data_IF_193013641413
#
_entry.id   IF_193013641413
#
_cell.length_a   1.000
_cell.length_b   1.000
_cell.length_c   1.000
_cell.angle_alpha   90.00
_cell.angle_beta   90.00
_cell.angle_gamma   90.00
#
_symmetry.space_group_name_H-M   'P 1'
#
loop_
_entity.id
_entity.type
_entity.pdbx_description
1 polymer ?
#
# COMPACT_ATOMS: atom_id res chain seq x y z
N UNK A 1 -1.02 -27.40 -21.63
CA UNK A 1 0.99 -26.89 -22.04
C UNK A 1 0.60 -26.60 -20.27
N UNK A 2 0.77 -26.71 -19.57
CA UNK A 2 0.83 -26.32 -18.09
C UNK A 2 2.38 -25.22 -18.05
N UNK A 3 2.05 -24.51 -18.21
CA UNK A 3 2.89 -23.33 -18.15
C UNK A 3 3.92 -23.99 -16.34
N UNK A 4 4.93 -23.99 -16.88
CA UNK A 4 5.82 -24.62 -15.04
C UNK A 4 5.95 -23.01 -14.65
N UNK A 5 5.64 -22.53 -13.45
CA UNK A 5 5.63 -21.25 -12.96
C UNK A 5 6.76 -21.39 -12.14
N UNK A 6 8.01 -20.75 -13.07
CA UNK A 6 9.27 -21.10 -12.07
C UNK A 6 9.04 -20.14 -11.01
N UNK A 7 8.79 -20.75 -9.65
CA UNK A 7 8.58 -19.64 -8.12
C UNK A 7 9.75 -18.39 -8.31
N UNK A 8 9.34 -17.64 -8.52
CA UNK A 8 10.06 -16.09 -8.35
C UNK A 8 10.66 -16.51 -6.90
N UNK A 9 11.84 -15.91 -6.58
CA UNK A 9 12.23 -15.71 -5.33
C UNK A 9 11.74 -14.27 -4.96
N UNK A 10 11.04 -14.43 -3.61
CA UNK A 10 10.30 -13.04 -3.02
C UNK A 10 11.45 -12.22 -2.62
N UNK A 11 11.05 -10.58 -2.60
CA UNK A 11 12.09 -9.57 -2.38
C UNK A 11 11.96 -10.13 -0.24
N UNK A 12 10.56 -10.23 -0.11
CA UNK A 12 10.32 -10.57 1.30
C UNK A 12 10.09 -12.07 1.50
N UNK A 13 10.31 -12.11 2.75
CA UNK A 13 10.49 -13.53 3.66
C UNK A 13 9.32 -13.48 4.15
N UNK A 14 8.65 -14.68 4.13
CA UNK A 14 6.97 -14.59 4.30
C UNK A 14 6.88 -15.37 5.67
N UNK A 15 6.57 -15.54 6.73
CA UNK A 15 6.41 -15.93 7.84
C UNK A 15 5.09 -16.50 8.34
N UNK A 16 5.17 -17.22 8.68
CA UNK A 16 3.10 -17.74 8.42
C UNK A 16 2.85 -18.55 10.04
N UNK A 17 1.79 -18.32 10.65
CA UNK A 17 1.52 -18.82 12.40
C UNK A 17 0.25 -18.98 12.42
N UNK A 18 -0.31 -19.27 13.56
CA UNK A 18 -1.64 -19.55 13.50
C UNK A 18 -1.97 -19.25 15.36
N UNK A 19 -2.63 -18.49 15.81
CA UNK A 19 -3.05 -17.26 16.56
C UNK A 19 -3.70 -18.62 17.82
N UNK A 20 -3.83 -19.26 17.61
CA UNK A 20 -4.98 -20.64 17.83
C UNK A 20 -4.20 -21.16 19.34
N UNK A 21 -3.11 -20.94 19.83
CA UNK A 21 -2.05 -21.56 20.35
C UNK A 21 -1.53 -21.04 21.43
N UNK A 22 -2.28 -19.42 21.43
CA UNK A 22 -2.27 -18.24 22.80
C UNK A 22 -3.05 -18.20 23.56
N UNK A 23 -3.11 -18.27 24.74
CA UNK A 23 -4.31 -17.82 25.93
C UNK A 23 -4.89 -16.81 26.09
N UNK A 24 -3.65 -15.58 25.93
CA UNK A 24 -4.44 -13.53 25.61
C UNK A 24 -3.14 -13.58 24.63
N UNK A 25 -4.25 -12.16 24.53
CA UNK A 25 -3.79 -11.13 23.71
C UNK A 25 -2.15 -10.72 24.05
N UNK A 26 -1.52 -10.94 25.26
CA UNK A 26 -0.16 -10.34 25.13
C UNK A 26 0.75 -11.17 24.89
N UNK A 27 0.63 -12.87 25.12
CA UNK A 27 0.68 -13.38 24.68
C UNK A 27 1.49 -13.14 23.60
N UNK A 28 0.53 -13.00 22.56
CA UNK A 28 0.44 -13.37 21.12
C UNK A 28 1.40 -11.61 21.05
N UNK A 29 1.06 -11.10 21.45
CA UNK A 29 1.93 -9.53 21.20
C UNK A 29 3.25 -9.46 21.46
N UNK A 30 3.47 -10.45 23.07
CA UNK A 30 5.11 -10.48 22.99
C UNK A 30 5.72 -11.45 21.99
N UNK A 31 5.36 -12.52 21.50
CA UNK A 31 5.56 -12.79 20.40
C UNK A 31 5.98 -12.24 19.18
N UNK A 32 4.49 -11.79 18.46
CA UNK A 32 4.91 -10.51 18.08
C UNK A 32 6.40 -10.05 17.74
N UNK A 33 6.10 -9.43 18.74
CA UNK A 33 7.51 -7.95 19.43
C UNK A 33 8.63 -8.93 18.80
N UNK A 34 8.91 -9.95 19.29
CA UNK A 34 10.23 -10.55 19.38
C UNK A 34 10.19 -11.09 17.98
N UNK A 35 9.54 -11.54 17.33
CA UNK A 35 9.43 -11.80 16.00
C UNK A 35 10.34 -10.45 15.00
N UNK A 36 9.24 -9.36 15.53
CA UNK A 36 9.63 -8.20 14.49
C UNK A 36 11.31 -7.74 14.87
N UNK A 37 11.96 -8.21 16.07
CA UNK A 37 13.20 -7.44 16.67
C UNK A 37 13.98 -8.51 16.32
N UNK A 38 13.60 -10.05 15.94
CA UNK A 38 14.70 -10.77 14.92
C UNK A 38 15.17 -10.74 13.88
N UNK A 39 13.90 -10.07 13.24
CA UNK A 39 13.86 -9.58 11.58
C UNK A 39 15.45 -9.56 10.94
N UNK A 40 16.26 -9.61 10.37
CA UNK A 40 17.41 -9.22 9.75
C UNK A 40 17.26 -8.63 8.25
N UNK A 41 16.10 -9.08 7.75
CA UNK A 41 15.86 -8.51 6.09
C UNK A 41 14.54 -8.13 6.21
N UNK A 42 13.39 -7.81 5.16
CA UNK A 42 12.50 -7.70 4.41
C UNK A 42 11.86 -8.98 5.12
N UNK A 43 10.72 -8.92 6.03
CA UNK A 43 9.75 -9.74 6.71
C UNK A 43 8.67 -9.07 6.51
N UNK A 44 7.55 -10.13 6.31
CA UNK A 44 6.19 -10.48 6.31
C UNK A 44 5.90 -11.35 7.36
N UNK A 45 5.63 -11.24 8.50
CA UNK A 45 4.59 -12.13 9.44
C UNK A 45 3.31 -12.42 9.54
N UNK A 46 2.77 -13.09 9.51
CA UNK A 46 1.13 -13.35 9.24
C UNK A 46 0.70 -14.31 10.43
N UNK A 47 -0.08 -14.04 11.31
CA UNK A 47 -0.88 -14.36 12.42
C UNK A 47 -2.12 -14.82 11.72
N UNK A 48 -2.57 -16.02 11.37
CA UNK A 48 -4.54 -16.07 11.03
C UNK A 48 -4.83 -16.87 12.67
N UNK A 49 -6.23 -17.06 12.55
CA UNK A 49 -7.04 -17.24 13.64
C UNK A 49 -6.55 -16.18 15.12
N UNK A 50 -6.59 -14.77 14.75
CA UNK A 50 -6.58 -13.73 15.67
C UNK A 50 -7.88 -13.10 15.91
N UNK A 51 -8.27 -13.74 17.38
CA UNK A 51 -9.95 -13.26 17.95
C UNK A 51 -9.94 -11.65 17.14
N UNK A 52 -11.39 -10.93 16.88
CA UNK A 52 -11.70 -9.87 16.49
C UNK A 52 -11.26 -8.80 17.66
N UNK A 53 -11.26 -9.18 19.08
CA UNK A 53 -11.24 -8.76 20.45
C UNK A 53 -9.51 -8.44 20.92
N UNK A 54 -8.35 -9.06 20.05
CA UNK A 54 -7.30 -9.25 19.96
C UNK A 54 -6.67 -8.56 19.46
N UNK A 55 -6.92 -8.48 18.02
CA UNK A 55 -6.07 -7.96 16.95
C UNK A 55 -6.13 -6.18 17.12
N UNK A 56 -7.13 -5.57 17.46
CA UNK A 56 -6.68 -3.99 17.22
C UNK A 56 -5.91 -3.66 19.11
N UNK A 57 -5.91 -4.83 19.84
CA UNK A 57 -5.33 -4.18 21.18
C UNK A 57 -4.39 -4.65 20.87
N UNK A 58 -3.64 -5.24 19.99
CA UNK A 58 -2.27 -5.94 19.77
C UNK A 58 -1.54 -4.73 18.47
N UNK A 59 -2.46 -4.27 17.38
CA UNK A 59 -1.90 -3.59 17.15
C UNK A 59 -1.10 -2.24 17.73
N UNK A 60 -2.58 -1.46 18.50
CA UNK A 60 -2.61 -0.34 18.92
C UNK A 60 -1.31 -0.59 20.23
N UNK A 61 -1.26 -1.71 20.62
CA UNK A 61 0.25 -1.88 21.83
C UNK A 61 1.40 -2.19 20.85
N UNK A 62 1.81 -2.71 20.23
CA UNK A 62 2.62 -2.45 19.42
C UNK A 62 3.26 -1.13 18.42
N UNK A 63 2.07 -0.22 18.07
CA UNK A 63 2.66 0.81 17.50
C UNK A 63 3.14 1.71 18.73
N UNK A 64 2.97 1.79 19.80
CA UNK A 64 2.97 2.46 21.14
C UNK A 64 4.60 1.91 21.35
N UNK A 65 5.47 1.08 20.85
CA UNK A 65 6.19 0.28 21.10
C UNK A 65 7.68 0.68 20.43
N UNK A 66 8.01 1.78 21.21
CA UNK A 66 9.72 2.41 20.71
C UNK A 66 10.19 1.27 19.88
N UNK A 67 10.70 0.31 20.77
CA UNK A 67 11.63 -0.92 19.96
C UNK A 67 11.09 -1.41 17.98
N UNK A 68 9.32 -1.31 18.31
CA UNK A 68 8.99 -1.82 17.03
C UNK A 68 8.96 -0.42 16.17
N UNK A 69 8.45 0.54 16.60
CA UNK A 69 8.57 1.88 15.84
C UNK A 69 10.34 1.92 15.18
N UNK A 70 11.34 1.74 16.14
CA UNK A 70 12.42 1.80 15.71
C UNK A 70 12.91 1.22 14.57
N UNK A 71 11.87 0.19 13.82
CA UNK A 71 12.23 -0.73 12.79
C UNK A 71 11.46 -0.27 11.73
N UNK A 72 10.71 0.70 11.79
CA UNK A 72 9.76 0.86 11.19
C UNK A 72 8.63 -0.29 10.21
N UNK A 73 7.96 -0.75 11.73
CA UNK A 73 7.58 -2.02 11.43
C UNK A 73 5.64 -1.22 11.09
N UNK A 74 5.01 -2.11 10.37
CA UNK A 74 3.51 -1.59 10.36
C UNK A 74 3.04 -2.64 10.38
N UNK A 75 2.07 -2.73 11.78
CA UNK A 75 1.48 -3.74 12.08
C UNK A 75 -0.07 -3.64 11.72
N UNK A 76 -0.62 -4.76 10.80
CA UNK A 76 -2.01 -4.65 10.27
C UNK A 76 -3.24 -5.81 11.11
N UNK A 77 -4.26 -5.32 10.91
CA UNK A 77 -4.79 -6.57 11.44
C UNK A 77 -6.69 -6.58 10.60
N UNK A 78 -7.29 -7.51 9.68
CA UNK A 78 -8.07 -7.75 8.85
C UNK A 78 -9.46 -8.76 10.47
N UNK A 79 -10.30 -7.64 10.85
CA UNK A 79 -11.05 -8.78 11.50
C UNK A 79 -12.06 -9.80 10.53
N UNK A 80 -11.96 -9.49 9.19
CA UNK A 80 -12.74 -10.11 8.16
C UNK A 80 -12.25 -11.73 7.98
N UNK A 81 -10.75 -11.38 8.21
CA UNK A 81 -9.93 -12.57 7.85
C UNK A 81 -9.55 -13.23 8.91
N UNK A 82 -9.55 -12.61 10.24
CA UNK A 82 -9.11 -12.63 11.75
C UNK A 82 -7.33 -12.73 11.60
N UNK A 83 -6.74 -11.74 10.58
CA UNK A 83 -5.37 -11.77 10.20
C UNK A 83 -4.93 -10.82 10.68
N UNK A 84 -3.96 -10.96 11.86
CA UNK A 84 -2.72 -10.04 12.12
C UNK A 84 -1.48 -10.04 10.62
N UNK A 85 -1.00 -8.87 10.39
CA UNK A 85 0.30 -9.14 9.41
C UNK A 85 0.78 -7.87 9.75
N UNK A 86 2.43 -8.23 10.29
CA UNK A 86 3.32 -7.16 10.45
C UNK A 86 4.10 -7.38 9.18
N UNK A 87 4.84 -5.82 8.78
CA UNK A 87 5.77 -6.00 8.01
C UNK A 87 6.67 -4.87 8.49
N UNK A 88 8.30 -5.95 8.10
CA UNK A 88 9.35 -5.61 8.57
C UNK A 88 10.24 -5.01 7.61
N UNK A 89 11.14 -4.34 7.76
CA UNK A 89 12.25 -3.90 7.20
C UNK A 89 12.12 -3.69 5.39
N UNK A 90 11.14 -2.73 5.36
CA UNK A 90 10.46 -2.43 3.58
C UNK A 90 11.85 -2.38 2.83
N UNK A 91 12.04 -2.60 1.38
CA UNK A 91 12.82 -2.32 1.04
C UNK A 91 12.89 -0.79 -0.30
N UNK A 92 14.25 -0.38 -0.10
CA UNK A 92 14.04 0.50 -0.95
C UNK A 92 13.43 0.75 -2.32
N UNK A 93 13.38 -0.65 -2.70
CA UNK A 93 12.25 -0.54 -4.03
C UNK A 93 10.98 -0.20 -3.59
N UNK A 94 9.62 -0.74 -2.63
CA UNK A 94 8.86 -0.68 -2.07
C UNK A 94 8.61 1.13 -1.37
N UNK A 95 9.86 1.26 -0.95
CA UNK A 95 9.74 3.03 -1.33
C UNK A 95 9.77 4.14 -2.14
N UNK A 96 9.89 3.42 -3.54
CA UNK A 96 10.23 4.20 -4.31
C UNK A 96 8.97 4.85 -4.79
N UNK A 97 7.73 4.76 -4.03
CA UNK A 97 6.17 5.28 -4.92
C UNK A 97 6.16 6.44 -4.03
N UNK A 98 6.98 6.57 -2.87
CA UNK A 98 6.86 8.36 -1.83
C UNK A 98 7.74 9.65 -2.47
N UNK A 99 8.74 9.43 -3.69
CA UNK A 99 9.30 10.11 -4.20
C UNK A 99 8.73 10.10 -5.61
N UNK A 100 7.88 8.86 -6.30
CA UNK A 100 7.24 9.18 -7.68
C UNK A 100 6.45 9.89 -7.05
N UNK A 101 5.17 9.58 -6.04
CA UNK A 101 4.05 10.60 -6.17
C UNK A 101 4.87 12.30 -5.60
N UNK A 102 5.53 12.30 -4.98
CA UNK A 102 6.30 13.59 -5.19
C UNK A 102 6.73 14.56 -6.50
N UNK A 103 7.23 13.69 -7.36
CA UNK A 103 7.13 14.30 -8.66
C UNK A 103 5.78 14.12 -9.39
N UNK A 104 4.64 13.47 -9.29
CA UNK A 104 3.34 13.55 -10.03
C UNK A 104 3.08 14.96 -9.17
N UNK A 105 2.83 15.25 -7.95
CA UNK A 105 2.40 16.72 -7.91
C UNK A 105 3.37 17.90 -7.99
N UNK A 106 4.80 17.87 -8.37
CA UNK A 106 5.42 18.69 -9.27
C UNK A 106 4.92 18.89 -10.43
N UNK A 107 4.39 17.75 -11.17
CA UNK A 107 4.36 18.03 -12.57
C UNK A 107 3.40 18.40 -13.17
N UNK A 108 1.92 17.81 -12.36
CA UNK A 108 0.74 18.41 -12.14
C UNK A 108 0.74 20.12 -12.03
N UNK A 109 1.55 20.20 -10.84
CA UNK A 109 1.53 21.82 -10.41
C UNK A 109 1.99 22.58 -11.88
N UNK A 110 3.25 22.02 -12.57
CA UNK A 110 3.89 22.41 -13.53
C UNK A 110 3.24 23.03 -15.23
N UNK A 111 2.12 21.96 -14.82
CA UNK A 111 1.25 21.01 -16.57
C UNK A 111 -0.26 22.61 -15.69
N UNK A 112 -0.01 23.28 -14.57
CA UNK A 112 -1.19 24.22 -14.36
C UNK A 112 -2.33 23.44 -14.19
N UNK A 113 -2.71 21.50 -14.16
CA UNK A 113 -3.77 21.01 -13.32
C UNK A 113 -4.13 21.27 -12.45
N UNK A 114 -3.18 21.57 -11.14
CA UNK A 114 -3.62 22.25 -10.35
C UNK A 114 -2.49 23.48 -9.78
N UNK A 115 -2.95 24.16 -8.42
CA UNK A 115 -1.85 25.32 -8.10
C UNK A 115 -1.36 24.66 -6.81
N UNK A 116 -0.28 25.60 -6.35
CA UNK A 116 0.36 25.26 -5.37
C UNK A 116 -0.51 25.58 -3.69
N UNK A 117 -1.79 26.54 -4.04
CA UNK A 117 -2.88 26.65 -3.55
C UNK A 117 -3.82 25.40 -3.05
N UNK A 118 -4.00 24.64 -3.84
CA UNK A 118 -4.85 23.84 -4.32
C UNK A 118 -4.60 22.26 -3.16
N UNK A 119 -2.96 21.85 -3.96
CA UNK A 119 -1.65 20.94 -2.92
C UNK A 119 -2.10 21.62 -1.20
N UNK A 120 -2.15 21.99 -0.74
CA UNK A 120 -1.77 22.91 0.39
C UNK A 120 -3.64 22.71 1.16
N UNK A 121 -4.32 22.00 0.04
CA UNK A 121 -5.55 20.92 0.89
C UNK A 121 -5.24 19.56 1.14
N UNK A 122 -4.32 19.36 0.90
CA UNK A 122 -3.85 17.69 1.15
C UNK A 122 -3.18 17.58 2.10
N UNK A 123 -3.09 16.20 2.40
CA UNK A 123 -2.37 16.12 3.91
C UNK A 123 -1.66 14.64 3.02
N UNK A 124 -0.25 14.65 3.78
CA UNK A 124 0.30 13.26 3.20
C UNK A 124 0.33 12.44 4.15
N UNK A 125 0.01 11.22 4.55
CA UNK A 125 1.04 10.47 5.00
C UNK A 125 1.65 8.90 4.79
N UNK A 126 2.37 8.19 5.80
CA UNK A 126 2.58 6.90 5.64
C UNK A 126 2.74 6.28 5.89
N UNK A 127 2.80 6.39 7.66
CA UNK A 127 2.66 5.68 8.64
C UNK A 127 1.75 5.98 9.81
N UNK A 128 0.84 6.61 9.28
CA UNK A 128 -0.63 6.65 10.24
C UNK A 128 -1.26 5.32 10.38
N UNK A 129 -1.83 4.78 11.04
CA UNK A 129 -2.83 3.41 11.71
C UNK A 129 -3.48 4.30 11.41
N UNK A 130 -5.09 3.43 10.68
CA UNK A 130 -6.43 3.89 10.36
C UNK A 130 -7.44 2.94 11.46
N UNK A 131 -8.64 3.16 12.18
CA UNK A 131 -9.04 1.84 12.78
C UNK A 131 -10.39 2.39 12.76
N UNK A 132 -10.87 3.34 12.25
CA UNK A 132 -12.02 3.62 12.24
C UNK A 132 -12.97 2.98 10.65
N UNK A 133 -12.80 2.22 10.60
CA UNK A 133 -13.41 1.33 9.50
C UNK A 133 -15.04 1.29 9.88
N UNK A 134 -15.71 1.05 8.73
CA UNK A 134 -17.17 0.63 8.49
C UNK A 134 -17.50 -0.39 8.92
N UNK A 135 -18.39 -1.26 8.71
CA UNK A 135 -18.89 -2.54 8.54
C UNK A 135 -18.63 -3.12 6.90
N UNK A 136 -17.74 -4.34 6.87
CA UNK A 136 -17.78 -5.71 7.46
C UNK A 136 -16.15 -5.26 7.96
N UNK A 137 -15.50 -4.15 8.18
CA UNK A 137 -14.12 -4.21 8.95
C UNK A 137 -13.99 -3.18 9.73
N UNK A 138 -15.15 -2.89 10.73
CA UNK A 138 -15.10 -2.23 11.71
C UNK A 138 -14.04 -2.59 12.84
N UNK A 139 -13.54 -3.64 12.69
CA UNK A 139 -12.69 -4.12 13.94
C UNK A 139 -10.96 -4.02 13.48
N UNK A 140 -11.15 -3.71 12.29
CA UNK A 140 -9.55 -3.68 11.60
C UNK A 140 -8.52 -2.58 11.91
N UNK A 141 -7.58 -2.97 11.74
CA UNK A 141 -6.37 -1.51 11.74
C UNK A 141 -5.65 -1.87 10.02
N UNK A 142 -5.27 -1.03 9.44
CA UNK A 142 -4.62 -0.52 8.83
C UNK A 142 -3.69 0.49 8.64
N UNK A 143 -2.42 0.13 8.37
CA UNK A 143 -1.33 1.72 7.63
C UNK A 143 -1.34 1.60 6.65
N UNK A 144 -1.48 2.25 5.61
CA UNK A 144 -0.93 2.42 4.42
C UNK A 144 0.50 2.77 4.05
N UNK A 145 0.78 2.44 2.77
CA UNK A 145 2.48 2.46 2.54
C UNK A 145 2.32 3.81 1.84
N UNK A 146 1.39 5.00 1.48
CA UNK A 146 1.14 6.46 1.27
C UNK A 146 -0.38 6.11 1.03
N UNK A 147 -0.81 7.93 1.90
CA UNK A 147 -1.78 7.75 1.47
C UNK A 147 -2.04 9.36 1.28
N UNK A 148 -3.09 10.16 0.59
CA UNK A 148 -3.46 11.65 0.70
C UNK A 148 -4.80 11.31 1.23
N UNK A 149 -4.85 12.78 2.29
CA UNK A 149 -6.37 13.17 2.98
C UNK A 149 -6.73 14.32 2.45
N UNK A 150 -8.01 14.34 2.02
CA UNK A 150 -8.30 15.97 2.05
C UNK A 150 -8.80 16.37 3.12
N UNK A 151 -8.11 17.68 3.30
CA UNK A 151 -7.81 18.34 4.79
C UNK A 151 -7.77 17.46 5.64
N UNK A 152 -8.29 17.90 7.40
CA UNK A 152 -7.73 16.93 8.45
C UNK A 152 -8.80 16.26 8.50
N UNK A 153 -9.18 15.29 7.75
CA UNK A 153 -9.84 14.39 7.48
C UNK A 153 -8.93 12.67 8.38
N UNK A 154 -9.57 12.49 8.68
CA UNK A 154 -9.21 11.30 9.22
C UNK A 154 -8.48 10.35 8.24
N UNK A 155 -9.92 9.84 7.51
CA UNK A 155 -9.71 8.58 6.07
C UNK A 155 -8.99 9.93 4.99
N UNK A 156 -8.16 8.89 4.44
CA UNK A 156 -7.76 9.38 3.27
C UNK A 156 -8.77 9.19 2.05
N UNK A 157 -8.38 10.07 0.43
CA UNK A 157 -9.49 10.01 -0.51
C UNK A 157 -8.48 9.07 -1.28
N UNK A 158 -7.54 9.37 -1.33
CA UNK A 158 -6.48 8.54 -2.36
C UNK A 158 -5.24 7.47 -1.37
N UNK A 159 -5.12 6.13 -1.93
CA UNK A 159 -4.08 5.19 -1.06
C UNK A 159 -3.15 4.51 -2.26
N UNK A 160 -1.61 4.14 -2.03
CA UNK A 160 -0.75 3.52 -2.27
C UNK A 160 -0.72 2.12 -1.42
N UNK A 161 -0.90 0.57 -1.56
CA UNK A 161 -0.16 -0.43 -1.72
C UNK A 161 0.74 -0.55 -2.19
N UNK A 162 1.82 -1.07 -1.88
CA UNK A 162 2.89 -1.63 -2.54
C UNK A 162 4.18 -3.20 -1.77
N UNK A 163 4.19 -3.62 -2.50
CA UNK A 163 4.71 -5.26 -2.14
C UNK A 163 5.14 -6.21 -2.98
N UNK A 164 5.60 -7.34 -2.38
CA UNK A 164 5.36 -8.79 -3.45
C UNK A 164 4.54 -9.13 -4.27
N UNK A 165 4.22 -9.62 -5.36
CA UNK A 165 3.48 -9.98 -6.44
C UNK A 165 3.13 -11.53 -5.75
N UNK A 166 3.50 -12.46 -4.72
CA UNK A 166 3.35 -12.92 -4.14
C UNK A 166 2.17 -12.65 -2.84
N UNK A 167 2.21 -11.40 -2.83
CA UNK A 167 1.55 -10.50 -2.09
C UNK A 167 -0.15 -10.56 -2.74
N UNK A 168 0.18 -10.63 -3.59
CA UNK A 168 -1.33 -10.08 -4.90
C UNK A 168 -3.16 -10.44 -3.71
N UNK A 169 -3.19 -11.77 -3.60
CA UNK A 169 -4.27 -12.00 -2.57
C UNK A 169 -4.88 -11.06 -1.43
N UNK A 170 -3.34 -10.72 -0.56
CA UNK A 170 -2.96 -9.60 0.53
C UNK A 170 -3.22 -8.05 -0.12
N UNK A 171 -2.87 -7.76 -0.89
CA UNK A 171 -3.11 -6.48 -1.83
C UNK A 171 -4.24 -6.23 -1.78
N UNK A 172 -5.05 -7.06 -2.58
CA UNK A 172 -6.09 -7.24 -3.01
C UNK A 172 -7.91 -7.10 -2.01
N UNK A 173 -7.06 -8.04 -0.61
CA UNK A 173 -7.57 -7.50 0.16
C UNK A 173 -7.63 -6.22 0.86
N UNK A 174 -6.18 -5.78 1.27
CA UNK A 174 -5.73 -4.22 1.46
C UNK A 174 -6.67 -3.29 0.82
N UNK A 175 -7.11 -3.54 -0.58
CA UNK A 175 -7.51 -2.63 -1.56
C UNK A 175 -8.96 -2.89 -1.15
N UNK A 176 -9.61 -4.20 -1.15
CA UNK A 176 -11.13 -4.29 -0.96
C UNK A 176 -11.37 -2.99 1.00
N UNK A 177 -10.50 -3.41 2.05
CA UNK A 177 -10.31 -3.17 3.20
C UNK A 177 -10.54 -1.43 3.12
N UNK A 178 -9.72 -0.81 2.03
CA UNK A 178 -10.05 0.46 2.27
C UNK A 178 -11.17 1.20 1.09
N UNK A 179 -11.36 0.66 0.10
CA UNK A 179 -12.73 1.10 -0.88
C UNK A 179 -13.98 0.34 0.07
N UNK A 180 -14.37 -0.61 0.93
CA UNK A 180 -15.30 -0.95 0.96
C UNK A 180 -15.51 -0.43 2.73
N UNK A 181 -14.43 -0.58 3.65
CA UNK A 181 -14.20 -0.03 5.10
C UNK A 181 -14.17 1.19 5.19
N UNK A 182 -13.74 1.99 4.38
CA UNK A 182 -13.49 3.35 4.66
C UNK A 182 -14.24 4.29 3.84
N UNK A 183 -15.56 3.75 3.66
CA UNK A 183 -16.52 4.44 2.99
C UNK A 183 -17.19 5.62 3.73
N UNK A 184 -17.86 6.82 3.13
CA UNK A 184 -17.58 7.16 1.32
C UNK A 184 -16.18 7.91 1.29
N UNK A 185 -15.05 7.54 2.17
CA UNK A 185 -13.61 8.43 2.21
C UNK A 185 -12.52 7.90 0.80
N UNK A 186 -12.32 6.57 1.25
CA UNK A 186 -10.98 6.50 0.05
C UNK A 186 -11.76 6.49 -1.30
N UNK A 187 -11.57 6.93 -2.14
CA UNK A 187 -11.86 7.19 -3.62
C UNK A 187 -11.34 6.12 -4.47
N UNK A 188 -10.12 6.02 -4.07
CA UNK A 188 -8.99 5.40 -5.47
C UNK A 188 -8.10 4.40 -4.31
N UNK A 189 -7.63 3.74 -4.65
CA UNK A 189 -6.26 2.45 -4.30
C UNK A 189 -5.49 2.34 -5.19
N UNK A 190 -4.48 2.63 -5.38
CA UNK A 190 -3.44 2.03 -6.23
C UNK A 190 -2.24 1.17 -5.31
N UNK A 191 -2.35 -0.09 -6.27
CA UNK A 191 -1.61 -1.44 -5.75
C UNK A 191 0.01 -1.55 -7.13
N UNK A 192 0.74 -1.41 -6.17
CA UNK A 192 2.22 -1.59 -6.65
C UNK A 192 2.53 -3.25 -6.47
N UNK A 193 2.89 -4.04 -7.41
CA UNK A 193 4.13 -4.86 -7.40
C UNK A 193 5.22 -5.22 -7.83
N UNK A 194 5.61 -5.63 -7.27
CA UNK A 194 7.18 -6.03 -7.92
C UNK A 194 7.64 -7.78 -7.91
N UNK A 195 8.23 -7.98 -8.64
CA UNK A 195 8.49 -9.60 -8.69
C UNK A 195 9.87 -9.75 -9.41
N UNK A 196 11.09 -10.68 -8.44
CA UNK A 196 12.20 -11.51 -9.02
C UNK A 196 11.56 -12.15 -10.29
N UNK A 197 12.25 -11.92 -11.72
CA UNK A 197 12.04 -13.10 -13.14
C UNK A 197 12.74 -13.96 -12.50
N UNK A 198 12.21 -15.07 -12.21
CA UNK A 198 12.64 -16.67 -11.31
C UNK A 198 13.77 -16.18 -10.54
N UNK A 199 14.61 -16.90 -10.81
CA UNK A 199 16.11 -16.88 -9.53
C UNK A 199 17.13 -15.63 -10.00
N UNK A 200 16.60 -14.56 -10.93
CA UNK A 200 17.54 -13.96 -12.12
C UNK A 200 17.29 -12.74 -10.30
N UNK A 201 18.18 -11.52 -10.96
CA UNK A 201 18.18 -10.23 -10.56
C UNK A 201 17.31 -9.21 -10.91
N UNK A 202 16.47 -9.79 -12.11
CA UNK A 202 15.61 -8.83 -12.68
C UNK A 202 14.48 -8.72 -12.24
N UNK A 203 13.73 -7.74 -12.26
CA UNK A 203 13.00 -7.29 -11.72
C UNK A 203 11.51 -6.99 -12.67
N UNK A 204 10.34 -8.04 -12.78
CA UNK A 204 9.30 -7.37 -13.10
C UNK A 204 8.23 -6.34 -12.15
N UNK A 205 7.43 -5.51 -12.88
CA UNK A 205 6.58 -5.07 -11.99
C UNK A 205 5.09 -4.07 -12.52
N UNK A 206 4.21 -4.14 -11.87
CA UNK A 206 2.91 -3.79 -12.47
C UNK A 206 2.00 -2.62 -11.39
N UNK A 207 1.52 -1.69 -11.62
CA UNK A 207 0.82 -0.97 -11.18
C UNK A 207 -0.81 -1.17 -11.94
N UNK A 208 -1.53 -1.40 -10.57
CA UNK A 208 -3.37 -1.53 -10.89
C UNK A 208 -4.15 -0.28 -9.76
N UNK A 209 -4.86 0.38 -10.93
CA UNK A 209 -5.81 1.32 -10.17
C UNK A 209 -7.02 0.70 -9.74
N UNK A 210 -7.49 1.07 -8.60
CA UNK A 210 -9.06 0.28 -8.23
C UNK A 210 -9.62 1.58 -7.67
N UNK A 211 -11.19 1.10 -7.97
CA UNK A 211 -12.13 2.46 -7.79
C UNK A 211 -13.58 1.24 -7.47
N UNK A 212 -14.30 2.25 -6.70
CA UNK A 212 -15.46 1.63 -6.83
C UNK A 212 -16.39 1.63 -8.18
N UNK A 213 -16.99 0.52 -8.81
CA UNK A 213 -17.86 0.97 -10.11
C UNK A 213 -19.22 1.29 -9.26
N UNK A 214 -20.39 1.29 -10.26
CA UNK A 214 -21.84 1.56 -10.34
C UNK A 214 -22.52 1.10 -8.97
N UNK A 215 -22.18 -0.32 -8.60
CA UNK A 215 -22.56 -0.75 -7.77
C UNK A 215 -22.27 -1.05 -6.49
N UNK A 216 -21.26 0.21 -6.27
CA UNK A 216 -20.35 0.23 -5.27
C UNK A 216 -19.17 -0.57 -4.91
N UNK A 217 -18.74 -1.61 -5.82
CA UNK A 217 -18.27 -2.64 -5.52
C UNK A 217 -16.77 -2.32 -6.01
N UNK A 218 -15.35 -3.18 -5.45
CA UNK A 218 -13.93 -2.36 -5.88
C UNK A 218 -14.24 -3.21 -7.31
N UNK A 219 -13.34 -2.71 -8.06
CA UNK A 219 -13.16 -3.03 -9.80
C UNK A 219 -11.65 -2.29 -10.25
N UNK A 220 -11.20 -2.82 -10.82
CA UNK A 220 -9.77 -2.23 -11.44
C UNK A 220 -10.30 -1.92 -12.92
N UNK A 221 -9.75 -0.43 -12.42
CA UNK A 221 -10.31 0.66 -13.45
C UNK A 221 -9.38 0.75 -14.93
N UNK A 222 -7.98 1.21 -14.42
CA UNK A 222 -6.85 0.96 -15.26
C UNK A 222 -5.70 0.21 -14.66
N UNK A 223 -4.10 -0.41 -15.44
CA UNK A 223 -3.47 -1.28 -15.09
C UNK A 223 -2.27 -0.59 -16.07
N UNK A 224 -0.72 -1.05 -16.02
CA UNK A 224 0.37 -0.49 -16.43
C UNK A 224 1.60 -1.32 -15.57
N UNK A 225 2.65 -1.72 -16.81
CA UNK A 225 3.11 -2.80 -16.73
C UNK A 225 4.62 -1.36 -16.76
N UNK A 226 5.13 -2.00 -15.45
CA UNK A 226 6.45 -0.90 -15.02
C UNK A 226 7.65 -1.84 -15.42
N UNK A 227 7.78 -3.09 -15.31
CA UNK A 227 8.92 -3.77 -16.35
C UNK A 227 8.57 -4.61 -16.00
N UNK A 228 9.13 -5.44 -17.60
CA UNK A 228 9.91 -4.68 -18.47
C UNK A 228 8.37 -3.36 -19.43
N UNK A 229 9.47 -2.30 -19.90
CA UNK A 229 9.14 -1.20 -20.05
C UNK A 229 7.93 -1.65 -21.97
N UNK A 230 6.89 -2.03 -21.92
CA UNK A 230 6.45 -2.26 -23.12
C UNK A 230 6.05 -1.02 -23.64
N UNK A 231 5.62 0.22 -22.89
CA UNK A 231 5.38 1.47 -24.09
C UNK A 231 5.61 2.71 -23.22
N UNK A 232 6.19 3.78 -24.05
CA UNK A 232 6.56 4.89 -22.94
C UNK A 232 5.53 5.78 -23.12
N UNK A 233 5.43 6.90 -22.15
CA UNK A 233 4.76 7.69 -21.95
C UNK A 233 3.56 7.00 -21.18
N UNK A 234 3.56 5.94 -20.35
CA UNK A 234 2.23 5.40 -19.80
C UNK A 234 1.81 5.99 -18.37
N UNK A 235 0.99 6.43 -18.44
CA UNK A 235 0.52 6.95 -17.04
C UNK A 235 -1.10 6.22 -16.89
N UNK A 236 -1.38 5.79 -15.59
CA UNK A 236 -2.68 6.13 -14.95
C UNK A 236 -3.11 7.13 -14.55
N UNK A 237 -4.86 7.78 -14.30
CA UNK A 237 -5.35 8.80 -14.33
C UNK A 237 -5.95 9.14 -13.08
N UNK A 238 -6.27 9.85 -12.52
CA UNK A 238 -6.84 10.03 -11.30
C UNK A 238 -7.54 11.40 -11.58
N UNK A 239 -9.44 11.45 -11.18
CA UNK A 239 -9.83 12.33 -10.84
C UNK A 239 -9.52 14.04 -9.82
N UNK A 240 -9.48 14.94 -10.29
CA UNK A 240 -9.25 15.59 -9.07
C UNK A 240 -10.41 15.60 -8.36
N UNK A 241 -11.65 15.12 -8.22
CA UNK A 241 -13.25 15.13 -7.89
C UNK A 241 -12.83 13.89 -6.97
N UNK A 242 -12.21 13.27 -7.52
CA UNK A 242 -11.89 11.88 -6.50
C UNK A 242 -10.86 12.35 -5.40
N UNK A 243 -9.69 13.06 -5.87
CA UNK A 243 -8.63 13.48 -4.86
C UNK A 243 -8.86 14.45 -3.79
N UNK A 244 -9.49 15.59 -4.48
CA UNK A 244 -9.97 16.49 -3.14
C UNK A 244 -11.42 16.41 -2.48
N UNK A 245 -11.63 15.87 -3.37
CA UNK A 245 -13.67 15.03 -2.52
C UNK A 245 -14.44 16.33 -2.40
N UNK A 246 -14.46 16.77 -0.91
CA UNK A 246 -15.22 17.88 -0.60
C UNK A 246 -14.30 19.21 -0.62
N UNK A 247 -13.22 18.88 -0.66
CA UNK A 247 -12.60 20.36 -0.32
C UNK A 247 -12.13 20.35 -1.98
N UNK A 248 -12.28 19.97 -3.09
CA UNK A 248 -12.39 20.66 -3.99
C UNK A 248 -12.01 22.27 -4.29
N UNK A 249 -11.16 22.90 -4.74
CA UNK A 249 -11.14 24.12 -5.04
C UNK A 249 -12.04 24.58 -5.94
N UNK A 250 -13.28 25.72 -5.96
CA UNK A 250 -14.02 26.35 -6.59
C UNK A 250 -13.07 26.44 -7.74
N UNK A 251 -12.17 26.78 -8.98
CA UNK A 251 -11.55 26.67 -9.80
C UNK A 251 -10.89 25.91 -10.63
N UNK A 252 -11.01 24.27 -9.92
CA UNK A 252 -10.75 23.63 -10.32
C UNK A 252 -11.26 22.32 -10.82
N UNK A 253 -11.63 21.71 -12.11
CA UNK A 253 -13.08 20.82 -12.39
C UNK A 253 -12.38 19.44 -11.98
N UNK A 254 -13.98 19.00 -11.37
CA UNK A 254 -13.89 17.62 -10.84
C UNK A 254 -13.41 17.01 -11.46
N UNK A 255 -13.23 16.89 -13.22
CA UNK A 255 -13.02 15.65 -13.41
C UNK A 255 -11.96 16.23 -14.77
N UNK A 256 -10.70 17.13 -14.30
CA UNK A 256 -9.72 17.14 -14.50
C UNK A 256 -8.99 15.80 -13.83
N UNK A 257 -8.33 15.14 -14.64
CA UNK A 257 -7.45 14.27 -14.94
C UNK A 257 -5.88 14.17 -14.19
N UNK A 258 -5.16 14.48 -13.49
CA UNK A 258 -4.33 14.34 -12.76
C UNK A 258 -3.51 12.78 -13.06
N UNK A 259 -2.59 12.60 -14.23
CA UNK A 259 -1.92 12.05 -14.90
C UNK A 259 -0.86 11.68 -13.76
N UNK A 260 -0.61 10.07 -13.53
CA UNK A 260 0.72 9.54 -12.74
C UNK A 260 1.30 8.44 -13.55
N UNK A 261 2.37 8.99 -13.61
CA UNK A 261 3.06 8.83 -14.88
C UNK A 261 4.47 7.39 -14.88
N UNK A 262 4.60 6.60 -15.19
CA UNK A 262 4.88 5.02 -14.98
C UNK A 262 6.65 5.27 -15.36
N UNK A 263 6.61 5.87 -16.15
CA UNK A 263 7.90 6.50 -16.36
C UNK A 263 8.52 7.05 -15.27
N UNK A 264 8.25 7.67 -14.43
CA UNK A 264 8.73 8.57 -13.16
C UNK A 264 8.80 6.98 -12.25
N UNK A 265 7.75 6.29 -11.97
CA UNK A 265 7.88 5.25 -11.14
C UNK A 265 8.77 4.37 -11.36
N UNK A 266 8.85 4.03 -12.77
CA UNK A 266 10.42 3.52 -13.08
C UNK A 266 11.89 4.25 -13.19
N UNK A 267 11.66 5.30 -13.14
CA UNK A 267 13.05 5.94 -13.02
C UNK A 267 13.19 6.32 -11.24
N UNK A 268 12.30 6.33 -10.56
CA UNK A 268 12.40 5.78 -9.36
C UNK A 268 13.14 4.56 -8.98
N UNK A 269 12.07 3.67 -9.19
CA UNK A 269 12.71 2.55 -8.97
C UNK A 269 13.92 2.09 -9.51
N UNK A 270 14.38 2.34 -11.31
CA UNK A 270 15.62 1.84 -11.02
C UNK A 270 16.44 2.35 -10.73
N UNK A 271 16.16 3.73 -9.46
CA UNK A 271 17.59 4.52 -8.61
C UNK A 271 17.67 3.55 -7.34
N UNK A 272 16.37 2.79 -7.14
CA UNK A 272 16.23 2.02 -5.84
C UNK A 272 17.38 0.71 -6.02
N UNK A 273 17.01 0.09 -7.68
CA UNK A 273 17.59 -1.48 -7.62
C UNK A 273 19.20 -1.92 -7.49
N UNK A 274 19.85 -0.47 -7.96
CA UNK A 274 20.92 -0.84 -7.54
C UNK A 274 21.76 -1.15 -6.06
N UNK A 275 21.12 -0.64 -5.56
CA UNK A 275 20.89 -0.38 -4.16
C UNK A 275 21.08 -1.75 -3.38
N UNK A 276 20.19 -3.17 -3.90
CA UNK A 276 19.75 -4.23 -3.69
C UNK A 276 20.14 -5.10 -4.88
N UNK A 277 21.47 -4.52 -5.49
CA UNK A 277 21.80 -5.87 -6.60
C UNK A 277 20.58 -6.38 -7.70
N UNK A 278 19.57 -5.01 -8.16
CA UNK A 278 18.94 -5.40 -9.00
C UNK A 278 19.05 -5.09 -10.02
N UNK A 279 18.14 -5.43 -10.87
CA UNK A 279 18.08 -4.69 -12.41
C UNK A 279 16.64 -4.67 -13.25
N UNK A 280 16.21 -3.71 -13.73
CA UNK A 280 14.83 -4.10 -14.53
C UNK A 280 14.65 -4.75 -15.49
N UNK A 281 13.59 -5.96 -15.52
CA UNK A 281 13.34 -7.01 -16.85
C UNK A 281 13.46 -5.78 -17.81
N UNK A 282 13.71 -6.95 -19.36
CA UNK A 282 13.87 -6.68 -20.21
C UNK A 282 12.72 -7.42 -21.12
#
# INVERSE_FOLDING_TARGET
MEEQTQHSTPFTKFIHHSARGFQTWQELCTQVRREVLQAQSSTEIAYTSVSPEWGPLVVDSLDEDGDVESLNAATNYSSVRETLIVKVMSTLLFGCHINWMRIQELDWHEQNLVMGGHLRLLRVWTIATHGRFEAPYSGSRKTPNFCMSPDNRYHPSFVIECGDSESKERLMEDMRLWLIGARPFVKVVVIIMYARKGNTNQVEGKAELYVRDANANPGLQQEATIFPATQSECSLGISAGDLFGPVLPQDLDANTVLPLSIDDLRREARKAMPHMDLVPAT
#
